data_IF_185861417522
#
_entry.id   IF_185861417522
#
_cell.length_a   1.000
_cell.length_b   1.000
_cell.length_c   1.000
_cell.angle_alpha   90.00
_cell.angle_beta   90.00
_cell.angle_gamma   90.00
#
_symmetry.space_group_name_H-M   'P 1'
#
loop_
_entity.id
_entity.type
_entity.pdbx_description
1 polymer ?
#
# COMPACT_ATOMS: atom_id res chain seq x y z
N UNK A 1 -26.77 14.67 65.47
CA UNK A 1 -26.00 15.15 66.89
C UNK A 1 -25.85 13.29 66.93
N UNK A 2 -24.54 13.34 67.15
CA UNK A 2 -23.77 12.28 68.24
C UNK A 2 -24.32 10.81 68.10
N UNK A 3 -22.93 9.99 67.52
CA UNK A 3 -21.55 9.95 68.10
C UNK A 3 -22.19 8.23 68.41
N UNK A 4 -21.63 7.02 68.12
CA UNK A 4 -19.50 6.57 68.25
C UNK A 4 -20.12 5.43 69.44
N UNK A 5 -19.61 4.09 69.56
CA UNK A 5 -18.47 3.94 70.28
C UNK A 5 -18.21 2.22 69.33
N UNK A 6 -16.70 2.30 69.47
CA UNK A 6 -15.67 1.72 69.29
C UNK A 6 -15.70 -0.47 69.76
N UNK A 7 -14.38 -0.63 69.61
CA UNK A 7 -13.31 -0.75 69.85
C UNK A 7 -12.02 -2.17 68.91
N UNK A 8 -11.17 -1.77 68.71
CA UNK A 8 -10.25 -1.93 69.23
C UNK A 8 -9.37 -3.60 68.62
N UNK A 9 -7.81 -3.72 68.44
CA UNK A 9 -7.03 -3.30 68.27
C UNK A 9 -5.61 -3.66 67.25
N UNK A 10 -4.86 -2.95 66.77
CA UNK A 10 -3.69 -2.93 67.17
C UNK A 10 -2.48 -4.09 67.04
N UNK A 11 -1.31 -4.31 66.00
CA UNK A 11 0.01 -3.69 66.05
C UNK A 11 0.83 -3.51 65.05
N UNK A 12 0.95 -2.27 64.05
CA UNK A 12 2.70 -1.61 64.88
C UNK A 12 4.21 -2.36 64.26
N UNK A 13 4.98 -2.03 63.48
CA UNK A 13 6.15 -1.30 63.42
C UNK A 13 6.93 -0.94 62.50
N UNK A 14 7.51 -0.53 61.87
CA UNK A 14 8.33 0.50 61.88
C UNK A 14 8.98 1.20 60.84
N UNK A 15 9.53 2.65 60.63
CA UNK A 15 9.80 3.20 59.58
C UNK A 15 11.64 3.89 60.10
N UNK A 16 12.18 4.42 59.03
CA UNK A 16 13.04 5.36 59.06
C UNK A 16 14.15 5.17 59.09
N UNK A 17 15.75 5.78 59.26
CA UNK A 17 16.40 5.87 57.92
C UNK A 17 18.13 6.19 57.70
N UNK A 18 18.71 7.21 56.67
CA UNK A 18 19.93 7.63 56.51
C UNK A 18 21.16 7.00 56.23
N UNK A 19 21.92 7.05 55.12
CA UNK A 19 23.17 8.04 55.23
C UNK A 19 23.87 7.95 53.61
N UNK A 20 24.43 9.36 53.48
CA UNK A 20 24.99 9.26 51.67
C UNK A 20 26.62 8.82 52.13
N UNK A 21 27.13 8.55 51.14
CA UNK A 21 28.60 8.91 50.94
C UNK A 21 28.96 9.07 49.15
N UNK A 22 30.10 10.08 48.93
CA UNK A 22 30.38 10.14 48.14
C UNK A 22 31.38 9.14 47.31
N UNK A 23 31.83 9.14 45.66
CA UNK A 23 33.26 8.85 45.64
C UNK A 23 33.65 8.46 43.92
N UNK A 24 34.07 9.45 43.35
CA UNK A 24 34.14 9.09 42.28
C UNK A 24 35.70 8.73 41.65
N UNK A 25 36.35 8.27 41.09
CA UNK A 25 36.19 8.11 39.62
C UNK A 25 36.94 7.48 38.66
N UNK A 26 36.75 6.89 37.53
CA UNK A 26 37.39 6.27 36.13
C UNK A 26 36.79 6.48 34.83
N UNK A 27 37.33 6.97 34.23
CA UNK A 27 36.78 7.28 32.52
C UNK A 27 36.64 5.41 31.81
N UNK A 28 36.10 5.01 31.15
CA UNK A 28 36.39 4.05 29.94
C UNK A 28 35.51 4.10 28.67
N UNK A 29 35.89 4.92 27.71
CA UNK A 29 35.27 5.12 26.79
C UNK A 29 34.81 3.99 26.06
N UNK A 30 33.17 3.88 25.57
CA UNK A 30 32.85 3.29 24.35
C UNK A 30 31.82 3.50 23.45
N UNK A 31 32.13 4.79 21.91
CA UNK A 31 30.91 4.81 21.03
C UNK A 31 31.00 3.35 20.57
N UNK A 32 29.63 3.25 20.32
CA UNK A 32 28.81 2.64 19.19
C UNK A 32 27.95 1.89 19.40
N UNK A 33 26.77 2.13 18.00
CA UNK A 33 26.40 2.38 16.93
C UNK A 33 25.14 2.23 16.35
N UNK A 34 24.87 3.41 15.39
CA UNK A 34 23.29 3.47 15.18
C UNK A 34 22.55 2.29 14.40
N UNK A 35 21.54 1.76 15.22
CA UNK A 35 20.78 0.86 14.17
C UNK A 35 20.52 1.27 13.37
N UNK A 36 20.57 1.21 12.05
CA UNK A 36 20.39 1.61 10.74
C UNK A 36 19.23 0.70 9.98
N UNK A 37 18.08 1.77 9.74
CA UNK A 37 17.11 1.35 9.27
C UNK A 37 17.43 0.54 7.50
N UNK A 38 17.34 -0.47 8.18
CA UNK A 38 17.43 -1.63 6.87
C UNK A 38 16.33 -1.13 5.83
N UNK A 39 16.37 -0.71 4.33
CA UNK A 39 15.59 -0.68 3.93
C UNK A 39 15.17 -2.07 3.28
N UNK A 40 14.13 -2.52 3.25
CA UNK A 40 13.74 -3.81 3.18
C UNK A 40 13.78 -3.65 1.18
N UNK A 41 14.50 -4.48 0.71
CA UNK A 41 14.54 -4.74 -0.72
C UNK A 41 13.30 -4.98 -0.73
N UNK A 42 12.62 -4.57 -2.36
CA UNK A 42 11.84 -5.06 -2.92
C UNK A 42 11.51 -6.33 -3.02
N UNK A 43 10.74 -7.30 -2.38
CA UNK A 43 10.62 -8.52 -3.24
C UNK A 43 10.31 -8.76 -4.31
N UNK A 44 10.43 -9.32 -5.21
CA UNK A 44 10.17 -9.28 -6.78
C UNK A 44 9.06 -10.23 -6.73
N UNK A 45 7.66 -9.42 -7.21
CA UNK A 45 6.47 -10.31 -7.14
C UNK A 45 6.41 -11.59 -8.65
N UNK A 46 7.49 -11.17 -9.43
CA UNK A 46 7.19 -11.19 -11.12
C UNK A 46 8.13 -13.00 -11.22
N UNK A 47 7.52 -13.74 -12.10
CA UNK A 47 8.53 -14.43 -12.45
C UNK A 47 8.90 -14.58 -13.77
N UNK A 48 9.49 -15.13 -14.55
CA UNK A 48 9.81 -15.06 -15.93
C UNK A 48 9.25 -16.27 -16.57
N UNK A 49 7.92 -16.03 -17.62
CA UNK A 49 7.32 -16.96 -18.46
C UNK A 49 5.95 -16.66 -17.62
N UNK A 50 5.88 -15.74 -16.71
CA UNK A 50 4.26 -15.62 -16.34
C UNK A 50 3.44 -14.20 -16.99
N UNK A 51 2.86 -14.56 -17.14
CA UNK A 51 1.38 -13.85 -17.92
C UNK A 51 1.10 -12.82 -17.26
N UNK A 52 0.54 -11.43 -17.89
CA UNK A 52 0.40 -10.26 -16.57
C UNK A 52 -0.05 -9.17 -17.80
N UNK A 53 -0.81 -8.37 -17.45
CA UNK A 53 -1.24 -7.38 -18.12
C UNK A 53 -0.89 -6.04 -17.40
N UNK A 54 0.07 -5.67 -18.79
CA UNK A 54 1.30 -4.27 -18.83
C UNK A 54 0.28 -3.13 -18.89
N UNK A 55 0.25 -1.97 -18.19
CA UNK A 55 -0.07 -0.90 -18.82
C UNK A 55 0.58 0.25 -19.63
N UNK A 56 0.45 0.62 -20.86
CA UNK A 56 1.02 1.53 -22.15
C UNK A 56 0.83 2.99 -21.65
N UNK A 57 1.41 3.98 -22.31
CA UNK A 57 1.53 4.87 -22.77
C UNK A 57 -0.14 5.86 -22.78
N UNK A 58 -0.62 4.81 -23.27
CA UNK A 58 -1.78 5.32 -23.65
C UNK A 58 -2.84 5.28 -22.05
N UNK A 59 -2.63 4.30 -21.14
CA UNK A 59 -3.48 4.52 -20.05
C UNK A 59 -3.98 3.29 -19.57
N UNK A 60 -4.06 2.43 -20.96
CA UNK A 60 -4.68 0.98 -21.26
C UNK A 60 -3.53 -0.44 -20.69
N UNK A 61 -4.44 -1.19 -20.53
CA UNK A 61 -3.59 -2.45 -19.99
C UNK A 61 -3.58 -3.26 -21.17
N UNK A 62 -2.69 -4.21 -21.53
CA UNK A 62 -2.31 -5.00 -22.24
C UNK A 62 -1.68 -6.33 -21.79
N UNK A 63 -2.13 -7.69 -22.52
CA UNK A 63 -2.05 -8.65 -22.16
C UNK A 63 -0.22 -8.81 -22.79
N UNK A 64 0.43 -9.56 -21.80
CA UNK A 64 1.79 -9.72 -22.72
C UNK A 64 2.42 -10.70 -21.53
N UNK A 65 3.69 -11.61 -21.73
CA UNK A 65 4.63 -12.59 -20.99
C UNK A 65 5.79 -11.82 -20.68
N UNK A 66 6.01 -11.94 -19.37
CA UNK A 66 7.37 -11.75 -18.89
C UNK A 66 8.81 -12.68 -19.52
N UNK A 67 9.68 -11.88 -19.87
CA UNK A 67 10.98 -12.98 -20.41
C UNK A 67 12.45 -12.29 -19.66
N UNK A 68 12.36 -11.26 -19.44
CA UNK A 68 12.95 -11.30 -18.14
C UNK A 68 13.19 -9.80 -17.26
N UNK A 69 13.61 -9.70 -16.02
CA UNK A 69 13.36 -9.04 -15.00
C UNK A 69 14.32 -8.51 -14.55
N UNK A 70 14.30 -7.33 -14.11
CA UNK A 70 15.52 -6.43 -13.91
C UNK A 70 15.35 -5.96 -12.57
N UNK A 71 15.76 -6.25 -11.36
CA UNK A 71 15.84 -6.06 -9.91
C UNK A 71 16.18 -4.72 -9.95
N UNK A 72 17.40 -3.63 -10.42
CA UNK A 72 17.89 -2.78 -10.60
C UNK A 72 16.95 -1.50 -10.92
N UNK A 73 16.54 -1.89 -11.75
CA UNK A 73 15.21 -1.16 -12.73
C UNK A 73 14.25 -1.03 -12.34
N UNK A 74 14.21 -1.96 -11.23
CA UNK A 74 12.38 -2.09 -11.32
C UNK A 74 11.03 -2.47 -12.15
N UNK A 75 11.71 -3.46 -13.15
CA UNK A 75 11.09 -3.39 -14.53
C UNK A 75 11.13 -4.69 -15.34
N UNK A 76 9.93 -5.06 -15.73
CA UNK A 76 10.27 -6.38 -16.52
C UNK A 76 10.37 -6.23 -18.02
N UNK A 77 10.99 -7.09 -18.59
CA UNK A 77 10.48 -7.26 -20.11
C UNK A 77 9.55 -8.16 -20.49
N UNK A 78 8.91 -7.66 -21.54
CA UNK A 78 7.30 -8.12 -21.93
C UNK A 78 7.29 -8.30 -23.21
N UNK A 79 6.98 -9.86 -23.68
CA UNK A 79 6.25 -9.71 -24.70
C UNK A 79 4.95 -9.72 -25.06
N UNK A 80 4.42 -8.54 -25.78
CA UNK A 80 2.99 -8.95 -26.29
C UNK A 80 2.52 -9.63 -27.00
N UNK A 81 0.89 -9.64 -27.14
CA UNK A 81 0.42 -10.38 -27.97
C UNK A 81 0.93 -10.11 -29.79
N UNK A 82 0.48 -8.87 -29.91
CA UNK A 82 1.38 -8.69 -31.17
C UNK A 82 2.95 -8.55 -31.63
N UNK A 83 3.88 -9.76 -30.45
CA UNK A 83 5.17 -10.02 -30.48
C UNK A 83 5.87 -8.77 -30.72
N UNK A 84 5.39 -7.45 -29.92
CA UNK A 84 6.16 -6.21 -29.88
C UNK A 84 6.39 -6.63 -27.93
N UNK A 85 7.57 -5.93 -27.93
CA UNK A 85 8.39 -6.12 -26.87
C UNK A 85 8.63 -4.46 -26.42
N UNK A 86 8.50 -4.83 -24.71
CA UNK A 86 8.89 -3.31 -24.04
C UNK A 86 9.39 -3.76 -22.98
N UNK A 87 10.03 -2.82 -22.00
CA UNK A 87 10.28 -2.51 -20.59
C UNK A 87 9.55 -1.95 -19.84
N UNK A 88 9.02 -2.57 -18.87
CA UNK A 88 8.07 -1.96 -18.33
C UNK A 88 8.30 -2.02 -16.62
N UNK A 89 7.79 -0.84 -16.15
CA UNK A 89 8.09 -0.94 -14.87
C UNK A 89 6.91 -1.43 -13.60
N UNK A 90 7.40 -2.27 -12.78
CA UNK A 90 6.90 -3.02 -11.73
C UNK A 90 5.31 -2.33 -11.47
N UNK A 91 5.56 -0.93 -11.09
CA UNK A 91 4.22 -0.38 -11.10
C UNK A 91 3.25 -0.61 -11.76
N UNK A 92 3.70 -0.75 -13.10
CA UNK A 92 2.93 -0.55 -14.17
C UNK A 92 2.25 -2.03 -14.79
N UNK A 93 2.95 -3.10 -14.09
CA UNK A 93 2.54 -4.79 -14.46
C UNK A 93 1.46 -5.26 -13.66
N UNK A 94 0.22 -5.74 -13.85
CA UNK A 94 -0.29 -6.33 -12.74
C UNK A 94 -0.30 -8.07 -13.06
N UNK A 95 -0.31 -8.48 -11.97
CA UNK A 95 -0.68 -10.18 -12.07
C UNK A 95 -1.98 -10.55 -11.80
N UNK A 96 -2.24 -11.61 -12.34
CA UNK A 96 -3.62 -12.39 -12.27
C UNK A 96 -3.73 -12.98 -10.98
N UNK A 97 -4.69 -12.90 -10.73
CA UNK A 97 -5.03 -13.54 -9.31
C UNK A 97 -4.31 -14.85 -9.22
N UNK A 98 -3.19 -14.56 -8.14
CA UNK A 98 -2.51 -15.86 -8.08
C UNK A 98 -3.53 -16.81 -7.00
N UNK A 99 -3.32 -18.37 -7.87
CA UNK A 99 -4.69 -19.09 -6.92
C UNK A 99 -3.87 -19.79 -5.78
N UNK A 100 -2.86 -19.18 -5.24
CA UNK A 100 -2.09 -19.56 -3.90
C UNK A 100 -3.43 -18.88 -2.35
N UNK A 101 -3.82 -19.79 -2.08
CA UNK A 101 -5.21 -19.58 -1.42
C UNK A 101 -5.12 -18.91 -0.19
N UNK A 102 -3.86 -18.08 0.11
CA UNK A 102 -3.88 -16.80 0.68
C UNK A 102 -4.54 -15.95 0.26
N UNK A 103 -5.86 -15.03 1.08
CA UNK A 103 -6.61 -14.11 0.82
C UNK A 103 -5.34 -12.51 1.42
N UNK A 104 -4.72 -11.97 0.83
CA UNK A 104 -3.48 -11.29 1.39
C UNK A 104 -3.68 -9.90 0.36
N UNK A 105 -4.09 -8.46 1.45
CA UNK A 105 -3.97 -7.58 0.76
C UNK A 105 -3.04 -7.05 -0.58
N UNK A 106 -3.16 -7.13 -1.48
CA UNK A 106 -2.56 -6.85 -2.36
C UNK A 106 -1.39 -5.50 -2.52
N UNK A 107 -1.73 -4.48 -1.68
CA UNK A 107 -0.65 -3.21 -1.41
C UNK A 107 0.42 -4.01 -0.14
N UNK A 108 -0.29 -4.32 1.16
CA UNK A 108 0.93 -4.42 2.06
C UNK A 108 0.90 -5.80 2.27
N UNK A 109 0.65 -7.14 1.46
CA UNK A 109 1.00 -8.38 1.71
C UNK A 109 0.92 -8.64 3.30
N UNK A 110 -0.40 -8.25 3.77
CA UNK A 110 -0.96 -9.09 4.65
C UNK A 110 -1.91 -9.70 5.15
N UNK A 111 -2.49 -10.50 5.98
CA UNK A 111 -3.95 -11.12 5.68
C UNK A 111 -4.57 -10.45 7.06
N UNK A 112 -4.25 -9.54 7.88
CA UNK A 112 -5.41 -9.03 8.76
C UNK A 112 -6.51 -8.56 8.22
N UNK A 113 -7.81 -8.92 8.97
CA UNK A 113 -8.83 -8.15 8.37
C UNK A 113 -10.17 -7.93 9.76
N UNK A 114 -9.65 -6.58 10.13
CA UNK A 114 -10.76 -6.06 11.38
C UNK A 114 -11.10 -4.75 11.38
N UNK A 115 -12.47 -4.29 11.41
CA UNK A 115 -13.15 -2.49 11.49
C UNK A 115 -12.09 -1.78 12.54
N UNK A 116 -12.44 -1.16 12.08
CA UNK A 116 -12.51 -0.23 11.09
C UNK A 116 -11.81 -0.09 9.86
N UNK A 117 -10.63 -1.59 9.57
CA UNK A 117 -9.84 -1.13 8.19
C UNK A 117 -9.73 -2.96 7.81
N UNK A 118 -10.70 -3.09 7.43
CA UNK A 118 -11.46 -4.89 6.94
C UNK A 118 -10.81 -5.00 5.37
N UNK A 119 -10.64 -5.90 4.82
CA UNK A 119 -9.95 -6.25 3.73
C UNK A 119 -11.72 -6.41 2.56
N UNK A 120 -11.36 -5.63 1.73
CA UNK A 120 -12.15 -5.67 0.69
C UNK A 120 -12.08 -6.33 -0.35
N UNK A 121 -12.63 -7.79 -1.13
CA UNK A 121 -12.05 -8.17 -2.52
C UNK A 121 -12.84 -7.59 -3.54
N UNK A 122 -12.24 -7.05 -4.19
CA UNK A 122 -12.61 -6.72 -6.11
C UNK A 122 -13.30 -7.56 -6.31
N UNK A 123 -15.03 -7.25 -7.10
CA UNK A 123 -15.62 -8.22 -7.60
C UNK A 123 -14.86 -8.77 -9.36
N UNK A 124 -14.29 -7.92 -9.68
CA UNK A 124 -13.61 -7.90 -11.24
C UNK A 124 -12.37 -9.05 -11.30
N UNK A 125 -11.59 -8.77 -10.47
CA UNK A 125 -10.12 -9.37 -10.18
C UNK A 125 -9.83 -10.35 -8.83
N UNK A 126 -10.65 -10.25 -8.34
CA UNK A 126 -10.62 -11.01 -6.60
C UNK A 126 -9.38 -10.96 -5.99
N UNK A 127 -8.70 -9.67 -6.13
CA UNK A 127 -7.45 -9.15 -5.12
C UNK A 127 -8.35 -8.23 -4.13
N UNK A 128 -7.77 -8.55 -3.03
CA UNK A 128 -8.10 -8.20 -1.84
C UNK A 128 -7.51 -6.95 -1.49
N UNK A 129 -7.96 -5.60 -0.79
CA UNK A 129 -7.30 -4.62 -0.65
C UNK A 129 -8.15 -3.95 0.94
N UNK A 130 -7.17 -4.06 2.05
CA UNK A 130 -7.84 -2.93 3.15
C UNK A 130 -8.20 -1.60 2.77
N UNK A 131 -9.26 -1.15 3.75
CA UNK A 131 -9.48 0.02 3.89
C UNK A 131 -9.05 1.29 3.18
N UNK A 132 -8.01 1.35 3.67
CA UNK A 132 -7.22 1.90 4.12
C UNK A 132 -5.51 2.05 3.17
N UNK A 133 -5.41 0.60 2.49
CA UNK A 133 -4.13 0.70 1.37
C UNK A 133 -5.14 0.86 0.04
N UNK A 134 -6.37 1.21 -0.25
CA UNK A 134 -6.60 1.61 -1.41
C UNK A 134 -7.02 3.13 -1.49
N UNK A 135 -6.80 3.16 -2.72
CA UNK A 135 -6.96 4.71 -3.31
C UNK A 135 -7.71 5.02 -4.34
N UNK A 136 -8.93 5.77 -3.47
CA UNK A 136 -8.66 6.43 -2.12
C UNK A 136 -9.21 5.65 -1.15
N UNK A 137 -9.53 5.80 -0.22
CA UNK A 137 -10.22 4.62 0.88
C UNK A 137 -10.93 3.92 0.99
N UNK A 138 -11.56 3.03 1.02
CA UNK A 138 -12.67 2.49 0.63
C UNK A 138 -13.72 2.87 1.89
N UNK A 139 -14.87 3.38 1.95
CA UNK A 139 -16.31 3.27 2.63
C UNK A 139 -16.51 2.11 3.35
N UNK A 140 -16.97 2.45 4.70
CA UNK A 140 -17.64 1.09 5.20
C UNK A 140 -18.94 0.95 4.79
N UNK A 141 -19.50 1.99 4.08
CA UNK A 141 -21.32 1.73 3.47
C UNK A 141 -20.88 0.64 1.93
N UNK A 142 -19.46 0.46 1.73
CA UNK A 142 -19.55 -0.61 0.78
C UNK A 142 -19.01 -2.25 1.57
N UNK A 143 -18.92 -2.34 2.49
CA UNK A 143 -19.05 -3.34 3.45
C UNK A 143 -20.48 -4.05 3.46
N UNK A 144 -21.45 -2.56 3.96
CA UNK A 144 -22.71 -2.83 4.78
C UNK A 144 -23.78 -2.81 3.35
N UNK A 145 -22.88 -3.12 2.31
CA UNK A 145 -23.55 -2.88 0.57
C UNK A 145 -23.51 -4.30 0.08
N UNK A 146 -24.65 -4.79 -0.24
CA UNK A 146 -24.69 -5.81 -1.11
C UNK A 146 -24.39 -5.46 -2.69
N UNK A 147 -24.17 -4.31 -3.17
CA UNK A 147 -23.59 -3.66 -4.25
C UNK A 147 -21.80 -4.45 -5.02
N UNK A 148 -22.22 -4.35 -6.49
CA UNK A 148 -20.86 -4.70 -6.39
C UNK A 148 -19.63 -3.77 -6.27
N UNK A 149 -18.43 -4.06 -5.68
CA UNK A 149 -17.04 -3.58 -5.56
C UNK A 149 -16.25 -3.79 -6.50
N UNK A 150 -15.40 -2.35 -7.22
CA UNK A 150 -14.44 -2.57 -8.42
C UNK A 150 -13.51 -1.54 -7.52
N UNK A 151 -12.30 -2.85 -7.52
CA UNK A 151 -10.75 -1.64 -7.35
C UNK A 151 -10.56 -0.74 -8.47
N UNK A 152 -9.66 0.27 -7.90
CA UNK A 152 -9.22 1.50 -9.14
C UNK A 152 -9.01 0.85 -9.96
N UNK A 153 -8.03 0.03 -10.31
CA UNK A 153 -7.53 -1.05 -11.37
C UNK A 153 -8.48 -1.42 -12.53
N UNK A 154 -9.02 -2.24 -12.37
CA UNK A 154 -10.77 -2.73 -12.34
C UNK A 154 -11.53 -1.83 -13.04
N UNK A 155 -11.88 -0.34 -12.47
CA UNK A 155 -12.85 0.79 -12.41
C UNK A 155 -12.01 1.77 -13.88
N UNK A 156 -10.72 1.85 -13.97
CA UNK A 156 -9.90 2.12 -14.82
C UNK A 156 -10.01 1.23 -16.31
N UNK A 157 -9.54 0.26 -16.35
CA UNK A 157 -9.56 -0.81 -17.02
C UNK A 157 -10.84 -0.94 -17.66
N UNK A 158 -12.24 -1.07 -17.20
CA UNK A 158 -13.58 -1.41 -17.45
C UNK A 158 -14.05 0.18 -17.86
N UNK A 159 -13.79 0.94 -18.04
CA UNK A 159 -14.18 2.34 -17.84
C UNK A 159 -13.30 3.45 -19.10
N UNK A 160 -11.80 3.37 -19.03
CA UNK A 160 -11.20 4.03 -20.16
C UNK A 160 -11.65 3.39 -21.63
N UNK A 161 -11.42 4.07 -22.52
CA UNK A 161 -11.38 3.69 -23.76
C UNK A 161 -10.33 4.43 -24.82
N UNK A 162 -10.18 4.25 -26.10
CA UNK A 162 -9.54 5.15 -26.71
C UNK A 162 -11.37 6.06 -27.24
N UNK A 163 -10.74 7.31 -27.28
CA UNK A 163 -11.92 8.39 -27.69
C UNK A 163 -12.30 8.93 -26.22
N UNK A 164 -11.85 8.42 -24.91
CA UNK A 164 -12.79 9.18 -23.92
C UNK A 164 -13.07 7.86 -23.06
N UNK A 165 -13.23 8.13 -21.66
CA UNK A 165 -13.76 7.48 -20.97
C UNK A 165 -15.18 7.07 -21.15
N UNK A 166 -15.97 5.96 -20.54
CA UNK A 166 -17.36 6.10 -19.97
C UNK A 166 -18.08 7.19 -19.39
N UNK A 167 -18.95 7.78 -19.52
CA UNK A 167 -19.86 9.02 -18.95
C UNK A 167 -21.43 8.57 -18.22
N UNK A 168 -21.75 7.08 -18.05
CA UNK A 168 -22.70 7.07 -17.66
C UNK A 168 -22.11 5.80 -16.95
N UNK A 169 -22.67 5.37 -16.12
CA UNK A 169 -23.58 4.08 -15.43
C UNK A 169 -22.54 3.81 -13.84
N UNK A 170 -22.72 2.80 -13.18
CA UNK A 170 -21.88 2.80 -12.11
C UNK A 170 -20.87 2.87 -11.96
N UNK A 171 -19.91 1.87 -13.13
CA UNK A 171 -18.27 2.34 -13.37
C UNK A 171 -18.03 4.10 -13.64
N UNK A 172 -18.37 4.46 -14.54
CA UNK A 172 -18.56 5.72 -14.89
C UNK A 172 -18.40 7.21 -13.83
N UNK A 173 -19.26 6.35 -12.59
CA UNK A 173 -19.55 7.34 -11.24
C UNK A 173 -18.09 7.09 -10.46
N UNK A 174 -18.32 5.52 -10.37
CA UNK A 174 -16.78 5.14 -9.60
C UNK A 174 -15.59 6.27 -9.91
N UNK A 175 -15.59 5.88 -11.21
CA UNK A 175 -14.20 6.59 -12.11
C UNK A 175 -14.12 8.16 -11.38
N UNK A 176 -15.24 8.88 -11.85
CA UNK A 176 -15.56 10.02 -11.34
C UNK A 176 -14.90 10.17 -9.93
N UNK A 177 -15.46 9.53 -8.87
CA UNK A 177 -14.66 9.41 -7.55
C UNK A 177 -13.43 9.42 -7.32
N UNK A 178 -13.10 7.79 -8.11
CA UNK A 178 -11.56 7.74 -7.90
C UNK A 178 -10.58 8.60 -8.56
N UNK A 179 -11.23 9.66 -9.55
CA UNK A 179 -9.96 10.41 -10.24
C UNK A 179 -9.95 11.94 -9.29
N UNK A 180 -10.51 11.82 -7.97
CA UNK A 180 -10.20 13.16 -7.26
C UNK A 180 -9.49 12.53 -6.33
N UNK A 181 -8.65 11.37 -6.05
CA UNK A 181 -7.18 11.06 -5.75
C UNK A 181 -6.67 10.47 -6.07
N UNK A 182 -4.85 11.04 -6.77
CA UNK A 182 -4.24 10.45 -7.05
C UNK A 182 -3.68 9.54 -6.54
N UNK A 183 -3.32 8.12 -7.12
CA UNK A 183 -2.31 6.95 -6.28
C UNK A 183 -1.05 7.49 -6.19
N UNK A 184 -0.32 8.56 -6.07
CA UNK A 184 0.91 9.19 -6.15
C UNK A 184 1.21 10.68 -5.31
N UNK A 185 2.06 10.88 -4.93
CA UNK A 185 2.46 12.50 -4.45
C UNK A 185 2.63 13.14 -5.55
N UNK A 186 2.50 14.10 -6.13
CA UNK A 186 2.83 15.32 -7.05
C UNK A 186 3.75 16.07 -6.75
N UNK A 187 4.16 15.99 -5.58
CA UNK A 187 5.75 16.63 -4.87
C UNK A 187 6.78 15.58 -5.01
N UNK A 188 6.40 14.17 -5.29
CA UNK A 188 7.61 13.41 -5.30
C UNK A 188 7.79 13.10 -7.03
N UNK A 189 7.56 14.24 -7.83
CA UNK A 189 7.80 14.18 -9.01
C UNK A 189 8.83 15.01 -9.42
N UNK A 190 9.61 14.37 -10.27
CA UNK A 190 11.07 14.67 -10.68
C UNK A 190 10.92 15.23 -12.14
N UNK A 191 10.73 17.02 -12.68
CA UNK A 191 10.17 17.21 -13.56
C UNK A 191 11.17 17.42 -14.54
N UNK A 192 11.34 17.06 -15.88
CA UNK A 192 12.43 18.47 -16.58
C UNK A 192 12.19 19.87 -16.75
N UNK A 193 12.87 20.48 -17.51
CA UNK A 193 13.01 22.08 -16.98
C UNK A 193 11.26 22.12 -18.16
N UNK A 194 10.93 21.76 -18.81
CA UNK A 194 10.02 22.51 -19.50
C UNK A 194 8.54 21.57 -19.39
N UNK A 195 8.69 20.79 -17.64
CA UNK A 195 7.72 20.47 -17.45
C UNK A 195 6.40 19.63 -18.58
N UNK A 196 7.10 18.27 -19.39
CA UNK A 196 7.19 17.58 -20.10
C UNK A 196 7.10 16.09 -19.60
N UNK A 197 8.76 15.94 -18.95
CA UNK A 197 7.94 14.78 -18.71
C UNK A 197 8.77 14.61 -17.22
N UNK A 198 8.56 13.54 -16.40
CA UNK A 198 8.95 13.05 -15.34
C UNK A 198 9.63 11.79 -15.42
N UNK A 199 10.95 11.41 -13.94
CA UNK A 199 11.98 10.43 -14.38
C UNK A 199 10.81 9.27 -13.97
N UNK A 200 9.81 9.38 -12.91
CA UNK A 200 8.87 8.23 -12.00
C UNK A 200 8.63 8.08 -13.53
N UNK A 201 7.85 8.57 -14.44
CA UNK A 201 7.57 8.57 -15.67
C UNK A 201 6.07 8.15 -15.02
N UNK A 202 5.05 8.78 -14.35
CA UNK A 202 4.18 8.77 -13.66
C UNK A 202 3.03 10.42 -13.89
N UNK A 203 2.16 9.67 -14.80
CA UNK A 203 1.23 10.63 -15.09
C UNK A 203 -0.57 10.61 -14.98
N UNK A 204 -1.02 11.46 -14.62
CA UNK A 204 -2.63 11.33 -15.35
C UNK A 204 -3.14 10.80 -14.27
N UNK A 205 -4.55 10.71 -14.15
CA UNK A 205 -5.39 9.84 -12.98
C UNK A 205 -4.61 8.43 -12.61
N UNK A 206 -4.26 7.68 -13.69
CA UNK A 206 -4.08 6.09 -13.36
C UNK A 206 -2.17 6.41 -12.98
N UNK A 207 -1.46 7.15 -12.70
CA UNK A 207 -0.03 6.94 -12.08
C UNK A 207 0.45 6.19 -13.33
N UNK A 208 -0.01 5.69 -14.68
CA UNK A 208 1.20 5.10 -15.96
C UNK A 208 2.02 6.31 -16.18
N UNK A 209 2.69 5.51 -17.51
CA UNK A 209 4.01 6.16 -17.89
C UNK A 209 2.96 7.18 -19.19
#
# INVERSE_FOLDING_TARGET
>A
MRDSTGAGNSLVHKRSPLRRNQKTPTSLTKLSLQDGHKAKKPACKFEEGQDVLARWSDGLFYLGTIKKINILKQSCFIIFEDSSKSWVLWKDIQTGATGSGEMVCTICQEEYSEAPNEMVICDKCGQGYHQLCHTPHIDSSVIDSDEKWLCRQCVFATTTKRGGALKKGPNAKALQVMKQTLPYSVADLEWDAGHKTNVQQCYCYCGGP
#
